data_IF_708503173181
#
_entry.id   IF_708503173181
#
_cell.length_a   1.000
_cell.length_b   1.000
_cell.length_c   1.000
_cell.angle_alpha   90.00
_cell.angle_beta   90.00
_cell.angle_gamma   90.00
#
_symmetry.space_group_name_H-M   'P 1'
#
loop_
_entity.id
_entity.type
_entity.pdbx_description
1 polymer ?
#
# COMPACT_ATOMS: atom_id res chain seq x y z
N UNK A 1 -12.85 -12.47 -11.82
CA UNK A 1 -12.77 -11.61 -10.99
C UNK A 1 -11.99 -10.59 -11.16
N UNK A 2 -12.28 -8.92 -11.60
CA UNK A 2 -10.99 -8.45 -11.45
C UNK A 2 -10.35 -8.05 -10.85
N UNK A 3 -8.93 -8.30 -10.68
CA UNK A 3 -8.24 -8.02 -9.57
C UNK A 3 -8.10 -6.11 -9.54
N UNK A 4 -8.63 -6.03 -8.56
CA UNK A 4 -8.95 -4.44 -8.08
C UNK A 4 -7.79 -3.61 -7.93
N UNK A 5 -7.47 -2.92 -8.53
CA UNK A 5 -5.90 -1.87 -8.68
C UNK A 5 -5.77 -1.22 -7.29
N UNK A 6 -4.42 -1.91 -6.77
CA UNK A 6 -3.56 -0.71 -5.86
C UNK A 6 -2.55 0.11 -6.09
N UNK A 7 -3.18 1.33 -5.82
CA UNK A 7 -2.49 2.14 -6.49
C UNK A 7 -2.08 3.21 -5.44
N UNK A 8 -0.91 2.78 -4.51
CA UNK A 8 -0.82 3.93 -3.76
C UNK A 8 0.11 4.91 -4.47
N UNK A 9 0.11 5.90 -4.11
CA UNK A 9 1.67 7.20 -4.28
C UNK A 9 2.92 6.88 -3.84
N UNK A 10 3.82 7.01 -4.96
CA UNK A 10 5.30 7.09 -4.69
C UNK A 10 5.52 7.85 -3.34
N UNK A 11 5.12 9.25 -2.92
CA UNK A 11 5.19 10.24 -2.27
C UNK A 11 4.96 9.80 -0.61
N UNK A 12 3.98 9.20 -1.14
CA UNK A 12 3.56 8.53 0.72
C UNK A 12 4.45 7.42 1.02
N UNK A 13 4.40 6.59 0.28
CA UNK A 13 5.43 5.66 0.59
C UNK A 13 7.03 6.18 0.85
N UNK A 14 7.54 7.13 0.34
CA UNK A 14 8.91 8.09 0.86
C UNK A 14 8.80 8.55 1.90
N UNK A 15 7.46 9.36 1.87
CA UNK A 15 7.34 10.39 3.63
C UNK A 15 7.10 9.33 4.32
N UNK A 16 6.59 8.60 4.52
CA UNK A 16 6.04 6.88 5.37
C UNK A 16 7.77 6.68 5.96
N UNK A 17 8.71 6.35 4.45
CA UNK A 17 9.80 5.83 5.19
C UNK A 17 10.77 6.69 5.93
N UNK A 18 10.74 8.06 5.11
CA UNK A 18 11.13 9.19 5.98
C UNK A 18 10.64 9.33 7.91
N UNK A 19 9.61 9.37 8.24
CA UNK A 19 9.27 9.65 8.95
C UNK A 19 9.54 8.14 9.95
N UNK A 20 9.10 6.84 9.31
CA UNK A 20 9.54 5.26 10.07
C UNK A 20 11.51 5.74 10.74
N UNK A 21 12.17 6.24 9.73
CA UNK A 21 13.83 6.19 9.68
C UNK A 21 13.74 6.88 11.23
N UNK A 22 12.65 8.54 10.80
CA UNK A 22 13.15 9.21 12.71
C UNK A 22 12.89 8.92 13.38
N UNK A 23 11.72 8.05 13.45
CA UNK A 23 11.53 7.43 14.55
C UNK A 23 12.57 6.30 15.34
N UNK A 24 12.79 5.41 14.12
CA UNK A 24 13.58 5.11 14.64
C UNK A 24 15.40 5.42 15.19
N UNK A 25 15.70 6.46 14.56
CA UNK A 25 16.65 6.97 14.82
C UNK A 25 16.20 7.61 16.03
N UNK A 26 15.54 8.61 16.63
CA UNK A 26 15.20 9.02 17.72
C UNK A 26 14.77 7.93 18.74
N UNK A 27 14.02 6.60 18.89
CA UNK A 27 14.37 5.49 19.72
C UNK A 27 15.74 5.15 20.06
N UNK A 28 16.71 5.26 19.06
CA UNK A 28 18.43 4.46 19.22
C UNK A 28 18.98 5.36 19.99
N UNK A 29 18.84 6.96 20.16
CA UNK A 29 19.16 7.84 20.97
C UNK A 29 18.58 7.98 22.35
N UNK A 30 17.84 7.02 22.67
CA UNK A 30 16.64 7.38 23.93
C UNK A 30 16.25 8.29 23.93
N UNK A 31 16.03 9.17 23.27
CA UNK A 31 14.76 10.34 22.80
C UNK A 31 13.24 10.32 22.85
N UNK A 32 12.63 11.39 23.10
CA UNK A 32 11.25 11.39 23.58
C UNK A 32 10.25 10.49 23.00
N UNK A 33 9.48 9.50 23.71
CA UNK A 33 8.66 8.55 23.18
C UNK A 33 7.19 9.60 22.55
N UNK A 34 7.55 11.11 23.06
CA UNK A 34 6.22 12.01 22.59
C UNK A 34 6.56 12.45 20.98
N UNK A 35 7.89 12.50 21.22
CA UNK A 35 8.22 12.86 19.46
C UNK A 35 7.91 11.58 18.94
N UNK A 36 8.10 10.46 19.20
CA UNK A 36 7.97 9.34 18.00
C UNK A 36 6.38 9.28 17.78
N UNK A 37 5.50 9.50 19.13
CA UNK A 37 3.82 9.80 18.38
C UNK A 37 3.77 10.51 18.03
N UNK A 38 4.26 11.81 18.08
CA UNK A 38 3.68 13.03 17.06
C UNK A 38 4.16 12.69 15.66
N UNK A 39 5.05 11.93 15.12
CA UNK A 39 6.03 11.53 14.00
C UNK A 39 4.46 10.58 13.46
N UNK A 40 4.31 9.45 14.00
CA UNK A 40 3.21 8.41 13.72
C UNK A 40 2.13 9.17 13.37
N UNK A 41 1.64 10.17 14.34
CA UNK A 41 0.41 10.55 14.21
C UNK A 41 0.63 12.11 12.60
N UNK A 42 1.72 12.48 12.66
CA UNK A 42 1.58 12.82 11.06
C UNK A 42 1.32 12.21 10.09
N UNK A 43 2.03 10.77 9.65
CA UNK A 43 1.80 9.62 9.23
C UNK A 43 0.59 9.45 8.83
N UNK A 44 0.12 9.38 10.04
CA UNK A 44 -1.92 9.01 10.57
C UNK A 44 -2.00 9.90 9.12
N UNK A 45 -2.38 11.17 9.81
CA UNK A 45 -2.79 12.19 8.95
C UNK A 45 -2.30 12.46 7.88
N UNK A 46 -1.79 12.17 7.10
CA UNK A 46 -1.12 12.14 5.99
C UNK A 46 -1.82 11.05 5.25
N UNK A 47 -1.88 9.51 5.32
CA UNK A 47 -2.59 8.36 5.12
C UNK A 47 -4.06 9.01 4.84
N UNK A 48 -4.93 9.26 5.59
CA UNK A 48 -5.80 9.31 6.05
C UNK A 48 -6.16 10.56 5.14
N UNK A 49 -5.51 11.78 4.09
CA UNK A 49 -5.57 12.27 3.86
C UNK A 49 -5.61 12.12 2.16
N UNK A 50 -5.35 10.98 1.76
CA UNK A 50 -4.43 10.88 1.10
C UNK A 50 -5.79 9.14 0.23
N UNK A 51 -6.38 8.70 1.61
CA UNK A 51 -7.59 7.76 1.69
C UNK A 51 -8.99 8.46 1.32
N UNK A 52 -8.89 9.78 2.14
CA UNK A 52 -9.96 11.01 1.37
C UNK A 52 -9.92 11.33 0.26
N UNK A 53 -8.54 11.44 -0.71
CA UNK A 53 -8.21 11.66 -2.12
C UNK A 53 -8.73 10.66 -2.96
N UNK A 54 -8.98 9.21 -2.03
CA UNK A 54 -8.72 7.79 -2.96
C UNK A 54 -10.31 7.26 -3.50
N UNK A 55 -10.49 7.00 -4.63
CA UNK A 55 -12.00 7.34 -5.37
C UNK A 55 -12.18 5.98 -4.28
N UNK A 56 -13.69 6.04 -4.26
CA UNK A 56 -14.35 4.26 -3.55
C UNK A 56 -14.29 3.01 -4.19
N UNK A 57 -13.83 3.26 -5.46
CA UNK A 57 -13.64 2.56 -6.76
C UNK A 57 -12.61 1.69 -6.59
N UNK A 58 -11.14 1.86 -6.01
CA UNK A 58 -10.42 2.06 -5.48
C UNK A 58 -10.09 0.53 -4.66
N UNK A 59 -11.23 -0.40 -4.50
CA UNK A 59 -10.94 -1.23 -2.96
C UNK A 59 -9.72 -2.09 -2.85
N UNK A 60 -9.03 -1.97 -3.17
CA UNK A 60 -7.69 -2.15 -2.95
C UNK A 60 -6.83 -1.43 -2.54
N UNK A 61 -6.90 -0.07 -3.12
CA UNK A 61 -6.26 0.79 -2.45
C UNK A 61 -6.39 1.40 -1.19
N UNK A 62 -7.99 1.47 -0.82
CA UNK A 62 -8.32 1.87 -0.02
C UNK A 62 -8.22 0.81 1.09
N UNK A 63 -8.23 -0.53 1.18
CA UNK A 63 -8.03 -1.30 1.81
C UNK A 63 -6.79 -1.41 2.46
N UNK A 64 -5.46 -1.07 1.41
CA UNK A 64 -4.16 -0.86 1.69
C UNK A 64 -4.05 0.42 2.78
N UNK A 65 -4.35 1.40 2.42
CA UNK A 65 -4.74 2.69 3.20
C UNK A 65 -5.08 2.35 4.65
N UNK A 66 -6.33 1.79 4.77
CA UNK A 66 -6.84 1.24 5.95
C UNK A 66 -5.90 0.65 6.91
N UNK A 67 -5.36 -0.66 6.48
CA UNK A 67 -4.43 -1.12 6.77
C UNK A 67 -3.45 -0.49 7.29
N UNK A 68 -2.60 0.49 6.85
CA UNK A 68 -1.51 1.03 7.11
C UNK A 68 -1.69 2.22 8.26
N UNK A 69 -3.43 2.66 8.58
CA UNK A 69 -4.19 3.57 9.16
C UNK A 69 -3.86 2.47 10.45
N UNK A 70 -4.47 1.53 10.51
CA UNK A 70 -4.94 0.56 11.70
C UNK A 70 -3.18 0.26 12.52
N UNK A 71 -2.64 0.36 11.77
CA UNK A 71 -0.64 -0.04 12.44
C UNK A 71 -0.46 1.12 13.01
N UNK A 72 -0.81 2.67 12.03
CA UNK A 72 -0.21 3.84 12.81
C UNK A 72 -0.89 4.00 14.09
N UNK A 73 -2.39 3.56 13.99
CA UNK A 73 -2.93 3.42 15.26
C UNK A 73 -2.82 2.91 16.71
N UNK A 74 -2.37 1.61 16.43
CA UNK A 74 -1.53 0.66 16.91
C UNK A 74 -0.45 1.04 17.40
N UNK A 75 0.55 1.60 16.90
CA UNK A 75 2.00 2.22 17.49
C UNK A 75 1.80 3.77 18.01
N UNK A 76 0.34 4.66 17.84
CA UNK A 76 -0.04 5.42 18.96
C UNK A 76 -0.23 5.09 20.28
N UNK A 77 -0.90 3.67 20.33
CA UNK A 77 -1.51 2.90 21.59
C UNK A 77 0.24 2.99 22.19
N UNK A 78 1.60 1.90 21.65
CA UNK A 78 2.28 1.72 22.22
C UNK A 78 3.82 2.52 22.37
N UNK A 79 2.94 4.05 22.87
CA UNK A 79 4.38 5.01 22.99
C UNK A 79 4.61 4.94 24.42
N UNK A 80 4.60 3.80 25.88
CA UNK A 80 5.48 3.38 26.57
C UNK A 80 6.65 2.31 25.99
N UNK A 81 6.37 1.70 24.60
CA UNK A 81 6.93 1.17 24.24
C UNK A 81 7.26 1.22 22.81
N UNK A 82 8.55 1.75 22.63
CA UNK A 82 9.61 2.77 21.33
C UNK A 82 9.51 1.69 20.42
N UNK A 83 9.89 0.09 20.62
CA UNK A 83 9.98 -0.80 19.76
C UNK A 83 9.32 -1.53 19.43
N UNK A 84 7.85 -1.58 20.03
CA UNK A 84 7.01 -2.02 19.72
C UNK A 84 6.34 -0.72 18.63
N UNK A 85 6.02 0.76 18.96
CA UNK A 85 5.48 1.26 17.83
C UNK A 85 6.54 1.47 16.89
N UNK A 86 7.96 1.17 16.84
CA UNK A 86 8.75 1.27 15.95
C UNK A 86 8.48 -0.33 14.95
N UNK A 87 8.43 -0.97 15.19
CA UNK A 87 7.61 -2.39 14.43
C UNK A 87 6.53 -2.19 13.70
N UNK A 88 5.35 -1.48 14.36
CA UNK A 88 4.23 -1.43 13.85
C UNK A 88 4.09 0.06 12.30
N UNK A 89 4.98 0.91 12.85
CA UNK A 89 5.47 2.08 11.83
C UNK A 89 6.15 1.11 10.67
N UNK A 90 7.46 0.38 11.26
CA UNK A 90 8.02 -0.62 9.74
C UNK A 90 6.59 -1.35 9.22
N UNK A 91 5.84 -2.11 10.28
CA UNK A 91 4.99 -3.08 9.32
C UNK A 91 3.88 -2.11 8.31
N UNK A 92 3.29 -0.83 8.59
CA UNK A 92 3.16 0.55 7.89
C UNK A 92 3.34 0.50 6.74
N UNK A 93 4.98 1.10 6.16
CA UNK A 93 5.77 0.72 5.70
C UNK A 93 5.18 -0.21 4.63
N UNK A 94 5.76 -1.26 4.89
CA UNK A 94 5.77 -2.15 4.11
C UNK A 94 4.10 -2.93 3.37
N UNK A 95 3.22 -2.94 4.22
CA UNK A 95 2.16 -2.58 3.50
C UNK A 95 1.81 -1.60 2.33
N UNK A 96 2.13 -0.33 2.64
CA UNK A 96 2.07 0.52 1.39
C UNK A 96 3.05 0.29 0.27
N UNK A 97 4.34 0.06 0.45
CA UNK A 97 5.15 -0.65 -0.04
C UNK A 97 4.61 -1.82 -1.27
N UNK A 98 4.10 -3.24 -0.59
CA UNK A 98 3.30 -4.02 -1.21
C UNK A 98 2.37 -3.40 -2.07
N UNK A 99 1.55 -2.78 -1.72
CA UNK A 99 0.55 -1.65 -2.50
C UNK A 99 0.93 -1.01 -3.95
N UNK A 100 2.15 -0.41 -3.47
CA UNK A 100 2.34 0.33 -4.63
C UNK A 100 3.43 -0.95 -5.58
N UNK A 101 3.79 -1.86 -5.33
CA UNK A 101 4.50 -3.03 -5.75
C UNK A 101 3.02 -3.78 -6.78
N UNK A 102 2.20 -3.77 -6.40
CA UNK A 102 1.32 -4.41 -7.00
C UNK A 102 0.41 -3.80 -8.29
N UNK A 103 0.69 -2.58 -7.94
CA UNK A 103 0.46 -1.66 -8.96
C UNK A 103 1.49 -1.37 -10.72
N UNK A 104 2.49 -1.21 -9.96
CA UNK A 104 4.07 -1.55 -10.86
C UNK A 104 3.83 -2.69 -11.78
N UNK A 105 3.50 -3.99 -11.02
CA UNK A 105 3.94 -5.25 -11.79
C UNK A 105 2.55 -5.30 -13.37
N UNK A 106 1.71 -4.98 -12.77
CA UNK A 106 0.53 -4.71 -13.66
C UNK A 106 0.57 -3.74 -14.65
N UNK A 107 1.39 -2.82 -14.90
CA UNK A 107 2.08 -2.03 -15.53
C UNK A 107 2.97 -2.63 -16.48
N UNK A 108 3.80 -3.43 -16.32
CA UNK A 108 4.60 -4.30 -16.77
C UNK A 108 3.91 -5.31 -18.20
N UNK A 109 2.79 -6.02 -17.50
CA UNK A 109 2.30 -7.16 -17.60
C UNK A 109 1.26 -6.53 -18.50
N UNK A 110 0.65 -5.45 -18.94
CA UNK A 110 -0.19 -4.76 -19.58
C UNK A 110 0.09 -4.91 -21.23
N UNK A 111 1.43 -5.86 -21.73
CA UNK A 111 1.80 -6.24 -23.11
C UNK A 111 0.73 -7.61 -23.48
N UNK A 112 -0.10 -7.62 -23.41
CA UNK A 112 -0.87 -8.53 -24.03
C UNK A 112 -1.37 -8.59 -25.29
N UNK A 113 -0.73 -8.27 -26.60
CA UNK A 113 -0.70 -8.73 -27.71
C UNK A 113 -1.60 -9.60 -28.00
N UNK A 114 -2.90 -9.64 -27.73
CA UNK A 114 -3.95 -10.40 -28.65
C UNK A 114 -3.71 -10.96 -29.75
N UNK A 115 -3.38 -12.11 -29.96
CA UNK A 115 -3.21 -12.88 -30.89
C UNK A 115 -4.68 -13.83 -31.75
N UNK A 116 -5.05 -13.17 -32.54
CA UNK A 116 -6.42 -13.75 -33.26
C UNK A 116 -6.19 -15.19 -33.52
N UNK A 117 -6.71 -15.66 -33.03
CA UNK A 117 -6.89 -17.31 -33.63
C UNK A 117 -7.81 -17.58 -34.35
N UNK A 118 -7.12 -17.37 -36.36
CA UNK A 118 -8.61 -17.41 -36.94
C UNK A 118 -8.41 -19.13 -37.42
N UNK A 119 -9.26 -19.19 -36.85
CA UNK A 119 -9.86 -20.96 -36.90
C UNK A 119 -11.06 -21.01 -38.17
N UNK A 120 -10.63 -21.22 -39.23
CA UNK A 120 -11.85 -21.19 -40.31
C UNK A 120 -12.47 -22.05 -39.67
N UNK A 121 -14.14 -21.83 -40.66
CA UNK A 121 -15.46 -22.51 -40.64
C UNK A 121 -15.12 -24.09 -41.59
N UNK A 122 -15.56 -25.02 -40.78
CA UNK A 122 -15.71 -26.72 -41.47
C UNK A 122 -16.75 -26.62 -40.84
N UNK A 123 -17.91 -26.25 -42.64
CA UNK A 123 -19.19 -26.47 -42.62
C UNK A 123 -19.51 -28.25 -43.05
N UNK A 124 -20.53 -28.26 -42.32
CA UNK A 124 -21.42 -29.63 -42.27
C UNK A 124 -21.20 -29.93 -43.71
N UNK A 125 -21.42 -31.13 -44.27
CA UNK A 125 -21.98 -32.12 -45.22
C UNK A 125 -22.09 -33.57 -44.64
N UNK A 126 -23.53 -33.50 -44.54
CA UNK A 126 -24.28 -34.60 -44.57
C UNK A 126 -24.47 -35.40 -46.36
N UNK A 127 -23.82 -36.46 -46.14
CA UNK A 127 -24.14 -37.59 -46.93
C UNK A 127 -24.00 -38.44 -47.32
N UNK A 128 -24.43 -39.82 -47.29
CA UNK A 128 -25.22 -41.20 -47.89
C UNK A 128 -25.29 -42.14 -47.27
#
# INVERSE_FOLDING_TARGET
>A
MAMQRCAVPVDLVRTARIVVDSVARNIANDGSGVYSALLASQLYETIKDELARTPRQAAATVGVLSAALDQCRHAAVHVDSPDLMEGELRAAVETLERGMQTGAAARTASAHRFKVIEGGLSAAASSA
#
